data_IF_511533013476
#
_entry.id   IF_511533013476
#
_cell.length_a   1.000
_cell.length_b   1.000
_cell.length_c   1.000
_cell.angle_alpha   90.00
_cell.angle_beta   90.00
_cell.angle_gamma   90.00
#
_symmetry.space_group_name_H-M   'P 1'
#
loop_
_entity.id
_entity.type
_entity.pdbx_description
1 polymer ?
#
# COMPACT_ATOMS: atom_id res chain seq x y z
N UNK A 1 -4.42 -17.94 -4.58
CA UNK A 1 -4.14 -16.17 -4.23
C UNK A 1 -2.45 -16.29 -3.79
N UNK A 2 -2.09 -15.90 -4.91
CA UNK A 2 -0.57 -15.46 -4.89
C UNK A 2 -1.09 -14.02 -5.15
N UNK A 3 -0.26 -13.02 -4.03
CA UNK A 3 -0.84 -11.63 -4.72
C UNK A 3 -0.64 -10.70 -2.76
N UNK A 4 -1.06 -9.18 -3.75
CA UNK A 4 -0.45 -8.54 -1.95
C UNK A 4 -1.75 -7.28 -2.59
N UNK A 5 -1.90 -7.27 -0.77
CA UNK A 5 -2.66 -6.23 -0.44
C UNK A 5 -2.31 -5.19 -0.29
N UNK A 6 -2.49 -3.84 -0.40
CA UNK A 6 -2.39 -2.88 -0.51
C UNK A 6 -2.99 -1.77 0.18
N UNK A 7 -2.32 -1.18 1.51
CA UNK A 7 -3.84 -0.56 2.41
C UNK A 7 -3.20 0.80 3.06
N UNK A 8 -4.09 1.29 3.25
CA UNK A 8 -3.37 3.15 3.83
C UNK A 8 -4.33 2.88 5.08
N UNK A 9 -3.08 3.30 6.39
CA UNK A 9 -3.67 2.89 7.68
C UNK A 9 -3.35 4.32 8.23
N UNK A 10 -3.60 4.79 9.12
CA UNK A 10 -3.68 5.89 9.64
C UNK A 10 -2.81 5.69 11.04
N UNK A 11 -1.75 6.34 11.41
CA UNK A 11 -0.69 5.87 12.41
C UNK A 11 -1.33 7.47 13.11
N UNK A 12 -2.12 6.91 14.39
CA UNK A 12 -2.98 7.70 15.58
C UNK A 12 -1.43 8.78 16.44
N UNK A 13 -0.87 7.60 16.64
CA UNK A 13 0.39 8.23 17.49
C UNK A 13 1.27 9.36 16.59
N UNK A 14 1.41 9.08 15.86
CA UNK A 14 2.33 9.91 14.75
C UNK A 14 1.55 11.01 13.93
N UNK A 15 0.25 10.73 13.96
CA UNK A 15 -0.72 11.56 13.01
C UNK A 15 -0.49 11.42 11.56
N UNK A 16 0.37 10.34 11.03
CA UNK A 16 0.37 10.45 9.66
C UNK A 16 -0.10 9.08 9.02
N UNK A 17 -0.51 9.10 7.76
CA UNK A 17 -0.57 7.78 7.16
C UNK A 17 0.78 6.99 6.62
N UNK A 18 0.26 5.72 6.40
CA UNK A 18 1.06 4.44 6.34
C UNK A 18 0.70 3.94 5.17
N UNK A 19 1.40 2.99 4.14
CA UNK A 19 1.17 2.42 3.16
C UNK A 19 1.98 1.16 4.03
N UNK A 20 0.74 -0.24 4.03
CA UNK A 20 1.26 -1.49 4.14
C UNK A 20 1.21 -2.20 2.74
N UNK A 21 1.96 -3.61 2.98
CA UNK A 21 1.83 -3.96 2.10
C UNK A 21 1.94 -5.08 2.89
N UNK A 22 0.48 -6.63 2.34
CA UNK A 22 0.15 -7.14 3.02
C UNK A 22 0.48 -8.41 2.01
N UNK A 23 1.10 -10.11 2.69
CA UNK A 23 0.44 -10.91 1.85
C UNK A 23 -0.71 -11.42 1.75
N UNK A 24 -1.42 -11.54 0.09
CA UNK A 24 -2.69 -12.15 0.24
C UNK A 24 -3.01 -13.65 1.11
N UNK A 25 -2.64 -14.21 0.94
CA UNK A 25 -2.85 -15.99 1.48
C UNK A 25 -2.50 -15.86 3.06
N UNK A 26 -1.40 -14.89 3.82
CA UNK A 26 -1.54 -14.90 5.33
C UNK A 26 -1.55 -13.90 6.03
N UNK A 27 -1.96 -12.48 5.42
CA UNK A 27 -1.84 -11.16 5.89
C UNK A 27 -0.71 -10.78 6.67
N UNK A 28 0.52 -11.38 6.47
CA UNK A 28 1.76 -10.77 6.98
C UNK A 28 2.09 -9.69 6.35
N UNK A 29 2.51 -8.96 7.23
CA UNK A 29 3.33 -7.71 6.63
C UNK A 29 4.38 -7.73 6.00
N UNK A 30 4.60 -7.33 4.58
CA UNK A 30 5.76 -7.97 3.85
C UNK A 30 6.44 -6.14 3.89
N UNK A 31 6.03 -5.32 3.52
CA UNK A 31 6.52 -3.82 3.94
C UNK A 31 5.54 -2.51 4.54
N UNK A 32 5.81 -1.58 4.63
CA UNK A 32 5.47 -0.43 5.17
C UNK A 32 6.45 0.85 4.82
N UNK A 33 5.78 1.74 4.68
CA UNK A 33 6.09 2.88 3.85
C UNK A 33 5.27 4.15 4.26
N UNK A 34 5.96 4.90 4.93
CA UNK A 34 5.48 6.40 5.32
C UNK A 34 4.38 7.35 4.40
N UNK A 35 3.51 7.22 4.32
CA UNK A 35 3.08 8.86 3.26
C UNK A 35 3.60 10.21 3.58
N UNK A 36 3.95 11.20 2.74
CA UNK A 36 4.50 12.24 2.86
C UNK A 36 3.61 13.70 3.13
N UNK A 37 1.93 12.55 3.38
CA UNK A 37 0.92 13.47 3.78
C UNK A 37 0.04 12.70 4.07
N UNK A 38 -0.75 12.93 5.64
CA UNK A 38 -2.22 12.47 5.84
C UNK A 38 -3.00 12.25 4.59
N UNK A 39 -3.78 11.16 4.52
CA UNK A 39 -4.62 11.59 3.29
C UNK A 39 -6.03 11.68 4.33
N UNK A 40 -7.24 12.30 3.32
CA UNK A 40 -8.52 12.06 4.28
C UNK A 40 -9.10 10.44 3.73
N UNK A 41 -10.03 10.73 4.81
CA UNK A 41 -10.68 9.07 4.74
C UNK A 41 -11.41 8.67 3.43
N UNK A 42 -11.72 9.65 2.71
CA UNK A 42 -12.51 9.52 1.84
C UNK A 42 -11.80 9.14 0.20
N UNK A 43 -10.71 9.17 0.66
CA UNK A 43 -9.51 8.89 -0.53
C UNK A 43 -9.62 7.11 -1.25
N UNK A 44 -9.93 7.38 -2.82
CA UNK A 44 -9.71 6.05 -3.27
C UNK A 44 -8.78 6.06 -3.88
N UNK A 45 -7.69 5.08 -3.78
CA UNK A 45 -6.69 4.78 -4.06
C UNK A 45 -6.72 3.34 -5.74
N UNK A 46 -6.10 3.65 -7.04
CA UNK A 46 -6.42 2.37 -7.73
C UNK A 46 -4.56 2.08 -7.87
N UNK A 47 -4.28 0.40 -8.00
CA UNK A 47 -3.75 0.12 -8.57
C UNK A 47 -3.06 -0.25 -9.84
N UNK A 48 -2.07 0.36 -10.61
CA UNK A 48 -2.30 0.23 -11.86
C UNK A 48 -0.92 -0.34 -12.11
N UNK A 49 -0.69 -1.83 -12.35
CA UNK A 49 0.29 -2.36 -13.06
C UNK A 49 1.13 -1.67 -14.20
N UNK A 50 2.88 -1.61 -13.67
CA UNK A 50 3.56 -1.34 -14.65
C UNK A 50 3.97 -2.59 -15.17
N UNK A 51 3.40 -2.05 -16.89
CA UNK A 51 4.13 -3.62 -17.47
C UNK A 51 5.59 -3.16 -18.11
N UNK A 52 6.60 -3.50 -17.44
CA UNK A 52 7.70 -3.53 -17.57
C UNK A 52 7.94 -4.17 -19.10
N UNK A 53 8.00 -3.44 -20.45
CA UNK A 53 8.17 -4.17 -21.58
C UNK A 53 9.49 -4.12 -21.55
N UNK A 54 10.17 -5.20 -21.60
CA UNK A 54 11.49 -5.12 -21.92
C UNK A 54 11.70 -5.40 -23.17
N UNK A 55 11.89 -4.11 -24.27
CA UNK A 55 12.34 -3.85 -25.46
C UNK A 55 13.62 -4.30 -25.76
N UNK A 56 14.37 -6.04 -26.07
CA UNK A 56 15.24 -6.44 -26.40
C UNK A 56 14.96 -6.02 -27.87
#
# INVERSE_FOLDING_TARGET
DDGAIVTVVLNSTAEISELLVLDAADLSEHARGQLPTALPSDSTASFTPSTDRLVG
#
